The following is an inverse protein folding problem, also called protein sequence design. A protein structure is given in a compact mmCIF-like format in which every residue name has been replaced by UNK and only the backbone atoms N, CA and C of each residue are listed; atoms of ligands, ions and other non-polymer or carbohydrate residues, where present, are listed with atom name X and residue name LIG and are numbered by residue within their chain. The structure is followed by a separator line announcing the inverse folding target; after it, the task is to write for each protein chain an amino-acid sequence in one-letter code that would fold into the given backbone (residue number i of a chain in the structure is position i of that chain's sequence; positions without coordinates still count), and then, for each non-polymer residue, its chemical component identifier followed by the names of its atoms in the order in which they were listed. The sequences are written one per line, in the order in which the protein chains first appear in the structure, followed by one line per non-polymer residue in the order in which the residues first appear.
data_IF_065516733851
#
_entry.id   IF_065516733851
#
_cell.length_a   1.000
_cell.length_b   1.000
_cell.length_c   1.000
_cell.angle_alpha   90.00
_cell.angle_beta   90.00
_cell.angle_gamma   90.00
#
_symmetry.space_group_name_H-M   'P 1'
#
loop_
_entity.id
_entity.type
_entity.pdbx_description
1 polymer ?
#
# COMPACT_ATOMS: atom_id res chain seq x y z
N UNK A 1 9.00 -5.12 -19.54
CA UNK A 1 7.55 -3.92 -19.88
C UNK A 1 8.62 -2.31 -19.30
N UNK A 2 7.30 -1.50 -19.88
CA UNK A 2 7.38 -0.19 -19.69
C UNK A 2 6.58 0.44 -18.85
N UNK A 3 6.72 0.63 -17.40
CA UNK A 3 5.43 2.11 -16.75
C UNK A 3 4.89 2.25 -17.96
N UNK A 4 3.38 2.29 -17.87
CA UNK A 4 2.40 3.34 -18.27
C UNK A 4 1.80 4.38 -17.37
N UNK A 5 0.49 3.55 -16.54
CA UNK A 5 0.12 4.15 -15.31
C UNK A 5 0.04 3.86 -13.62
N UNK A 6 -0.53 4.22 -12.72
CA UNK A 6 -0.42 3.69 -11.82
C UNK A 6 -2.08 4.27 -11.10
N UNK A 7 -2.68 3.16 -10.84
CA UNK A 7 -4.11 2.90 -9.65
C UNK A 7 -3.71 2.58 -8.72
N UNK A 8 -4.33 4.30 -7.84
CA UNK A 8 -4.14 3.96 -6.14
C UNK A 8 -5.21 3.87 -5.82
N UNK A 9 -5.70 3.30 -4.87
CA UNK A 9 -6.46 2.52 -4.27
C UNK A 9 -6.74 2.65 -2.42
N UNK A 10 -7.08 4.10 -2.24
CA UNK A 10 -7.20 4.40 -0.74
C UNK A 10 -8.49 3.19 -0.23
N UNK A 11 -8.66 3.51 0.99
CA UNK A 11 -9.11 2.32 2.29
C UNK A 11 -9.88 1.08 1.85
N UNK A 12 -8.55 0.39 0.72
CA UNK A 12 -8.32 -0.89 0.00
C UNK A 12 -8.67 -2.18 0.40
N UNK A 13 -9.15 -2.08 1.83
CA UNK A 13 -9.56 -3.13 2.44
C UNK A 13 -11.13 -3.02 2.07
N UNK A 14 -11.91 -2.63 1.61
CA UNK A 14 -13.14 -2.28 1.15
C UNK A 14 -13.22 -3.69 0.15
N UNK A 15 -12.34 -2.91 -0.69
CA UNK A 15 -12.17 -3.86 -1.92
C UNK A 15 -11.22 -5.50 -2.03
N UNK A 16 -10.12 -5.33 -1.24
CA UNK A 16 -9.02 -6.05 -1.20
C UNK A 16 -9.00 -6.63 0.03
N UNK A 17 -10.36 -6.93 0.42
CA UNK A 17 -10.50 -7.86 2.19
C UNK A 17 -10.19 -9.33 2.03
N UNK A 18 -9.43 -9.91 3.24
CA UNK A 18 -8.82 -11.00 4.19
C UNK A 18 -10.17 -11.79 3.88
N UNK A 19 -11.07 -11.19 4.80
CA UNK A 19 -12.58 -11.82 4.85
C UNK A 19 -12.73 -12.21 3.79
N UNK A 20 -12.86 -11.43 3.06
CA UNK A 20 -13.69 -12.39 1.44
C UNK A 20 -12.43 -13.46 0.95
N UNK A 21 -11.34 -13.11 1.30
CA UNK A 21 -11.06 -14.21 0.61
C UNK A 21 -10.69 -15.22 1.35
N UNK A 22 -10.75 -15.77 2.83
CA UNK A 22 -11.24 -16.22 3.63
C UNK A 22 -13.14 -17.13 3.05
N UNK A 23 -13.79 -16.62 3.20
CA UNK A 23 -15.10 -17.08 2.87
C UNK A 23 -15.16 -17.60 1.36
N UNK A 24 -14.15 -17.32 0.20
CA UNK A 24 -13.88 -17.41 -0.89
C UNK A 24 -13.47 -18.96 -0.80
N UNK A 25 -12.05 -18.99 0.71
CA UNK A 25 -11.23 -19.93 0.95
C UNK A 25 -10.04 -19.55 -0.62
N UNK A 26 -9.69 -18.89 -1.44
CA UNK A 26 -9.31 -18.56 -3.00
C UNK A 26 -9.13 -16.82 -3.00
N UNK A 27 -7.93 -16.30 -3.70
CA UNK A 27 -8.00 -15.38 -3.98
C UNK A 27 -8.90 -14.89 -5.15
N UNK A 28 -9.55 -13.48 -4.64
CA UNK A 28 -10.83 -12.83 -5.07
C UNK A 28 -10.21 -12.58 -6.66
N UNK A 29 -11.27 -12.51 -7.51
CA UNK A 29 -11.13 -12.34 -8.86
C UNK A 29 -10.74 -10.58 -8.93
N UNK A 30 -10.99 -9.92 -8.26
CA UNK A 30 -10.14 -8.36 -8.31
C UNK A 30 -8.88 -8.41 -8.01
N UNK A 31 -8.28 -9.42 -7.07
CA UNK A 31 -7.06 -9.85 -7.02
C UNK A 31 -6.28 -10.18 -7.81
N UNK A 32 -7.00 -11.64 -8.47
CA UNK A 32 -5.86 -11.88 -9.84
C UNK A 32 -6.37 -11.02 -10.95
N UNK A 33 -7.58 -9.98 -11.24
CA UNK A 33 -7.34 -9.09 -12.13
C UNK A 33 -6.27 -8.33 -12.20
N UNK A 34 -6.10 -7.37 -10.77
CA UNK A 34 -4.74 -6.28 -10.14
C UNK A 34 -3.68 -7.44 -10.38
N UNK A 35 -3.41 -8.81 -10.46
CA UNK A 35 -1.97 -9.23 -10.65
C UNK A 35 -2.05 -8.88 -12.21
N UNK A 36 -2.83 -9.73 -12.95
CA UNK A 36 -2.64 -9.65 -14.33
C UNK A 36 -2.44 -8.38 -15.16
N UNK A 37 -3.01 -7.39 -14.72
CA UNK A 37 -2.26 -5.83 -15.30
C UNK A 37 -1.21 -5.96 -15.16
N UNK A 38 -0.31 -5.99 -14.55
CA UNK A 38 1.04 -5.03 -14.15
C UNK A 38 1.51 -6.07 -15.07
N UNK A 39 1.17 -6.94 -15.93
CA UNK A 39 2.34 -7.69 -17.39
C UNK A 39 2.40 -6.54 -18.64
N UNK A 40 0.87 -5.67 -18.20
CA UNK A 40 0.50 -4.77 -19.19
C UNK A 40 1.03 -3.40 -18.56
N UNK A 41 2.64 -2.96 -17.90
CA UNK A 41 2.70 -2.18 -17.70
C UNK A 41 2.04 -1.01 -16.36
N UNK A 42 1.22 -1.40 -15.74
CA UNK A 42 0.34 -1.06 -14.31
C UNK A 42 0.44 -1.45 -13.62
N UNK A 43 0.52 0.02 -12.81
CA UNK A 43 1.22 -0.42 -11.07
C UNK A 43 -0.21 -0.32 -9.92
N UNK A 44 0.03 -1.03 -9.05
CA UNK A 44 -1.39 -0.83 -8.50
C UNK A 44 -0.49 -0.33 -6.99
N UNK A 45 -0.95 1.08 -6.40
CA UNK A 45 -0.64 1.16 -5.58
C UNK A 45 -2.28 1.18 -4.12
N UNK A 46 -1.84 0.63 -3.01
CA UNK A 46 -2.75 0.02 -1.98
C UNK A 46 -2.32 0.89 -0.73
N UNK A 47 -3.51 1.51 -0.22
CA UNK A 47 -3.41 2.41 1.02
C UNK A 47 -4.66 2.06 1.89
N UNK A 48 -3.88 2.02 3.47
CA UNK A 48 -5.12 1.14 3.91
C UNK A 48 -3.93 1.58 5.18
N UNK A 49 -5.48 1.69 6.41
CA UNK A 49 -4.71 1.91 7.65
C UNK A 49 -4.97 0.72 8.39
N UNK A 50 -5.39 -0.03 8.09
CA UNK A 50 -5.59 -1.29 8.97
C UNK A 50 -4.95 -2.05 8.17
N UNK A 51 -3.84 -2.54 7.74
CA UNK A 51 -3.64 -3.59 7.13
C UNK A 51 -3.49 -5.15 7.50
N UNK A 52 -3.78 -5.58 8.92
CA UNK A 52 -4.47 -6.72 9.04
C UNK A 52 -6.08 -6.76 8.36
N UNK A 53 -6.93 -6.02 7.63
CA UNK A 53 -7.95 -5.86 6.84
C UNK A 53 -7.34 -6.86 5.66
N UNK A 54 -6.37 -6.19 4.90
CA UNK A 54 -5.94 -6.76 3.17
C UNK A 54 -6.11 -8.07 3.58
N UNK A 55 -6.23 -8.83 2.11
CA UNK A 55 -6.05 -9.66 2.16
C UNK A 55 -4.44 -10.39 1.90
N UNK A 56 -3.96 -11.41 2.65
CA UNK A 56 -2.56 -12.07 2.80
C UNK A 56 -1.95 -12.31 1.04
N UNK A 57 -2.81 -12.34 -0.07
CA UNK A 57 -2.62 -12.05 -1.34
C UNK A 57 -1.49 -10.78 -1.48
N UNK A 58 -2.59 -9.58 -1.28
CA UNK A 58 -1.73 -8.41 -1.63
C UNK A 58 -0.50 -8.39 -0.81
N UNK A 59 -1.21 -8.29 0.53
CA UNK A 59 0.17 -8.68 1.45
C UNK A 59 1.39 -9.31 0.70
N UNK A 60 1.35 -10.62 0.45
CA UNK A 60 2.43 -10.64 -0.31
C UNK A 60 3.27 -10.35 -1.18
N UNK A 61 2.09 -10.44 -2.51
CA UNK A 61 2.67 -10.19 -3.45
C UNK A 61 2.89 -8.25 -4.15
N UNK A 62 2.87 -7.69 -3.29
CA UNK A 62 3.40 -6.37 -3.32
C UNK A 62 4.89 -5.93 -3.31
N UNK A 63 5.68 -5.65 -4.34
CA UNK A 63 6.93 -5.66 -4.24
C UNK A 63 7.36 -4.43 -3.40
N UNK A 64 7.04 -3.29 -3.44
CA UNK A 64 7.64 -2.24 -2.39
C UNK A 64 6.05 -2.12 -1.11
N UNK A 65 6.81 -1.99 -0.22
CA UNK A 65 5.92 -1.71 1.14
C UNK A 65 6.41 -0.35 2.14
N UNK A 66 5.83 0.16 2.51
CA UNK A 66 6.18 1.35 3.32
C UNK A 66 4.99 1.59 4.19
N UNK A 67 5.09 1.30 5.63
CA UNK A 67 5.17 1.52 6.66
C UNK A 67 5.05 2.67 7.71
N UNK A 68 4.34 3.51 8.11
CA UNK A 68 4.15 4.97 8.75
C UNK A 68 3.81 4.14 10.24
N UNK A 69 3.71 5.09 11.53
CA UNK A 69 3.10 4.95 12.48
C UNK A 69 1.78 4.03 12.55
N UNK A 70 1.83 2.95 13.33
CA UNK A 70 0.41 2.19 13.27
C UNK A 70 0.10 2.23 14.50
N UNK A 71 -1.38 2.48 15.04
CA UNK A 71 -1.38 2.63 16.54
C UNK A 71 -1.86 1.54 17.17
N UNK A 72 -2.00 0.45 16.43
CA UNK A 72 -2.76 -1.17 16.35
C UNK A 72 -2.12 -2.50 16.69
N UNK A 73 -1.27 -2.76 17.89
CA UNK A 73 -0.52 -4.18 17.77
C UNK A 73 -1.08 -5.10 16.64
N UNK A 74 -1.67 -5.34 16.47
CA UNK A 74 -2.42 -6.84 15.26
C UNK A 74 -1.81 -5.97 14.53
N UNK A 75 -2.24 -4.89 13.50
CA UNK A 75 -1.79 -4.35 11.95
C UNK A 75 -0.29 -3.72 12.20
N UNK A 76 0.50 -4.02 13.54
CA UNK A 76 2.19 -3.52 13.60
C UNK A 76 2.43 -5.00 13.39
N UNK A 77 2.45 -6.29 14.53
CA UNK A 77 2.63 -7.36 13.80
C UNK A 77 2.54 -7.72 12.23
N UNK A 78 1.23 -7.70 12.31
CA UNK A 78 0.93 -8.37 10.44
C UNK A 78 1.88 -7.63 9.64
N UNK A 79 1.87 -6.14 9.58
CA UNK A 79 2.55 -5.34 8.70
C UNK A 79 4.24 -6.23 9.15
N UNK A 80 4.66 -5.80 9.92
CA UNK A 80 5.68 -6.24 10.45
C UNK A 80 6.41 -8.04 10.09
N UNK A 81 5.38 -8.53 9.85
CA UNK A 81 5.76 -10.19 9.44
C UNK A 81 5.98 -10.05 7.57
N UNK A 82 5.38 -9.31 7.60
CA UNK A 82 5.45 -9.00 5.67
C UNK A 82 6.31 -8.16 5.49
N UNK A 83 6.80 -7.61 6.24
CA UNK A 83 8.21 -6.85 5.94
C UNK A 83 9.50 -7.73 5.91
N UNK A 84 9.46 -8.62 6.79
CA UNK A 84 10.53 -9.35 7.21
C UNK A 84 11.22 -8.55 8.54
N UNK A 85 10.68 -7.75 9.11
CA UNK A 85 11.20 -7.32 10.45
C UNK A 85 11.51 -8.26 11.30
N UNK A 86 12.54 -8.68 12.43
CA UNK A 86 12.24 -9.43 13.74
C UNK A 86 11.05 -9.38 14.86
N UNK A 87 10.83 -9.86 15.64
CA UNK A 87 9.54 -9.81 16.51
C UNK A 87 9.65 -8.35 17.45
N UNK A 88 11.20 -8.28 17.82
CA UNK A 88 11.48 -7.15 18.82
C UNK A 88 11.25 -5.63 17.94
N UNK A 89 11.37 -5.83 16.73
CA UNK A 89 11.12 -4.39 15.84
C UNK A 89 9.83 -3.67 15.63
N UNK A 90 8.71 -4.93 15.62
CA UNK A 90 7.75 -4.32 15.81
C UNK A 90 7.25 -3.29 16.76
N UNK A 91 7.38 -3.06 17.50
CA UNK A 91 6.99 -2.07 18.47
C UNK A 91 7.81 -1.15 18.19
N UNK A 92 8.58 -0.84 17.20
CA UNK A 92 9.24 0.66 16.42
C UNK A 92 8.16 1.00 15.69
N UNK A 93 7.12 0.22 14.97
CA UNK A 93 5.86 0.83 14.07
C UNK A 93 5.45 2.32 14.42
N UNK A 94 4.44 1.85 15.88
CA UNK A 94 3.90 2.79 17.12
C UNK A 94 5.21 4.33 17.22
N UNK A 95 6.18 4.04 17.55
CA UNK A 95 7.61 5.07 17.61
C UNK A 95 7.65 5.51 16.60
N UNK A 96 7.47 5.40 15.41
CA UNK A 96 7.47 6.05 13.51
C UNK A 96 6.99 7.81 14.26
N UNK A 97 8.07 8.75 14.50
CA UNK A 97 7.43 10.18 13.82
C UNK A 97 6.98 10.39 12.62
N UNK A 98 6.07 11.88 12.92
CA UNK A 98 5.49 12.00 11.42
C UNK A 98 6.77 12.22 10.23
N UNK A 99 6.37 11.97 9.22
CA UNK A 99 7.21 11.74 8.22
C UNK A 99 8.57 10.53 8.33
N UNK A 100 8.34 9.61 9.21
CA UNK A 100 9.09 8.68 9.19
C UNK A 100 8.09 7.57 8.95
N UNK A 101 8.90 6.58 7.48
CA UNK A 101 8.47 5.54 7.71
C UNK A 101 9.47 4.02 7.68
N UNK A 102 9.39 2.87 7.33
CA UNK A 102 9.99 1.83 7.87
C UNK A 102 9.84 0.93 5.89
N UNK A 103 10.64 0.86 5.13
CA UNK A 103 10.43 0.97 3.50
C UNK A 103 10.84 -0.86 3.34
N UNK A 104 10.37 -1.82 3.04
CA UNK A 104 10.69 -2.88 2.12
C UNK A 104 10.54 -3.14 0.85
N UNK A 105 11.27 -3.13 -0.02
CA UNK A 105 11.44 -3.36 -1.67
C UNK A 105 12.59 -4.19 -1.73
N UNK A 106 11.49 -5.08 -2.49
CA UNK A 106 11.90 -6.72 -2.47
C UNK A 106 12.96 -6.33 -4.06
N UNK A 107 14.23 -7.34 -3.48
CA UNK A 107 15.39 -7.85 -4.58
C UNK A 107 15.90 -6.27 -4.84
N UNK A 108 16.27 -5.20 -4.09
CA UNK A 108 16.64 -4.07 -3.77
C UNK A 108 17.24 -4.15 -2.84
N UNK A 109 16.39 -3.71 -1.64
CA UNK A 109 17.46 -4.21 0.00
C UNK A 109 17.17 -5.25 0.46
N UNK A 110 17.92 -6.25 1.11
CA UNK A 110 18.12 -7.12 1.76
C UNK A 110 17.23 -7.55 3.33
N UNK A 111 17.36 -6.10 2.97
CA UNK A 111 16.65 -5.68 4.95
C UNK A 111 15.53 -4.62 4.47
N UNK A 112 14.61 -4.35 5.83
CA UNK A 112 13.82 -2.98 5.76
C UNK A 112 14.98 -2.23 6.39
N UNK A 113 14.61 -0.57 5.65
CA UNK A 113 15.14 0.77 5.68
C UNK A 113 14.22 1.57 6.08
N UNK A 114 14.86 2.30 7.35
CA UNK A 114 14.39 3.56 8.11
C UNK A 114 14.26 4.21 6.98
N UNK A 115 13.15 5.04 6.34
CA UNK A 115 13.27 6.68 5.29
C UNK A 115 12.42 7.38 6.14
N UNK A 116 12.95 8.63 5.92
CA UNK A 116 12.30 9.83 6.47
C UNK A 116 11.78 10.84 4.95
N UNK A 117 10.42 10.74 5.03
CA UNK A 117 9.67 11.67 3.83
C UNK A 117 9.53 13.08 4.06
N UNK A 118 9.76 13.91 3.57
CA UNK A 118 9.71 15.65 3.37
C UNK A 118 8.39 15.68 3.85
N UNK A 119 7.74 16.93 4.38
CA UNK A 119 6.42 17.28 4.56
C UNK A 119 5.83 18.08 3.18
N UNK A 120 5.09 17.24 2.57
CA UNK A 120 4.93 18.06 1.34
C UNK A 120 3.22 18.70 2.02
N UNK A 121 3.46 20.55 1.58
CA UNK A 121 2.53 21.41 2.03
C UNK A 121 1.20 21.50 0.84
N UNK A 122 0.38 19.94 1.22
CA UNK A 122 -0.70 20.14 -0.05
C UNK A 122 -2.24 21.59 0.78
N UNK A 123 -1.93 22.07 -0.28
CA UNK A 123 -3.46 23.42 0.17
C UNK A 123 -4.43 22.85 -0.42
N UNK A 124 -5.05 22.45 0.64
CA UNK A 124 -6.70 22.02 0.93
C UNK A 124 -7.44 22.81 -0.12
N UNK A 125 -8.39 22.04 -1.35
CA UNK A 125 -8.80 22.88 -2.08
C UNK A 125 -8.11 23.28 -3.53
N UNK A 126 -7.24 23.62 -3.47
CA UNK A 126 -6.20 23.60 -4.67
C UNK A 126 -6.60 22.87 -5.84
N UNK A 127 -6.93 21.99 -5.61
CA UNK A 127 -7.99 20.97 -6.79
C UNK A 127 -9.37 21.31 -6.92
N UNK A 128 -9.60 22.09 -7.79
CA UNK A 128 -11.33 22.15 -7.93
C UNK A 128 -11.99 20.86 -8.95
N UNK A 129 -13.40 20.44 -8.67
CA UNK A 129 -13.92 19.76 -9.44
C UNK A 129 -13.92 20.31 -10.86
N UNK A 130 -13.33 21.22 -11.70
CA UNK A 130 -13.44 21.86 -12.70
C UNK A 130 -12.33 21.93 -13.42
N UNK A 131 -11.32 22.13 -12.23
CA UNK A 131 -9.82 20.90 -13.20
C UNK A 131 -9.78 20.04 -13.32
N UNK A 132 -10.36 18.84 -12.83
CA UNK A 132 -10.74 17.98 -12.71
C UNK A 132 -11.14 17.19 -13.80
N UNK A 133 -12.42 17.98 -14.01
CA UNK A 133 -13.34 17.67 -15.20
C UNK A 133 -12.39 18.34 -16.31
N UNK A 134 -11.79 19.27 -16.47
CA UNK A 134 -10.74 19.69 -17.60
C UNK A 134 -9.85 18.15 -18.07
N UNK A 135 -9.03 18.56 -17.20
CA UNK A 135 -7.92 16.61 -16.88
C UNK A 135 -8.73 15.60 -17.26
N UNK A 136 -10.21 15.05 -17.29
CA UNK A 136 -10.89 13.87 -17.70
C UNK A 136 -11.30 14.42 -19.23
N UNK A 137 -11.71 15.46 -19.67
CA UNK A 137 -11.84 15.38 -21.09
C UNK A 137 -10.48 15.66 -22.42
N UNK A 138 -9.59 15.47 -21.73
CA UNK A 138 -7.97 15.56 -22.39
C UNK A 138 -7.00 15.16 -21.50
N UNK A 139 -7.55 13.63 -21.69
CA UNK A 139 -6.37 12.79 -20.74
C UNK A 139 -4.93 12.77 -21.73
N UNK A 140 -3.87 13.04 -20.95
CA UNK A 140 -2.78 13.40 -21.34
C UNK A 140 -2.23 12.01 -22.19
#
# INVERSE_FOLDING_TARGET
ERFKHAIIIEEAHHVLSHKKEIEKGEETIIETLLRMIREFGESVIVIDQEPSKLSDSIKANTYCKITFNLGNAKDSNDIGRCMNLENEQFRFIDKLNVGQAIVKLKGRFNVPILCFFPLIGIKKGAVTDEIVRSLLKNPV
#
